data_IF_679715686737
#
_entry.id   IF_679715686737
#
_cell.length_a   1.000
_cell.length_b   1.000
_cell.length_c   1.000
_cell.angle_alpha   90.00
_cell.angle_beta   90.00
_cell.angle_gamma   90.00
#
_symmetry.space_group_name_H-M   'P 1'
#
loop_
_entity.id
_entity.type
_entity.pdbx_description
1 polymer ?
#
# COMPACT_ATOMS: atom_id res chain seq x y z
N UNK A 1 -9.90 75.60 26.78
CA UNK A 1 -10.25 74.07 26.95
C UNK A 1 -11.41 73.06 25.56
N UNK A 2 -12.38 73.09 25.42
CA UNK A 2 -13.12 72.70 24.53
C UNK A 2 -12.79 72.45 23.18
N UNK A 3 -11.44 72.94 22.40
CA UNK A 3 -10.88 72.80 21.18
C UNK A 3 -9.83 71.54 21.35
N UNK A 4 -9.00 71.68 22.58
CA UNK A 4 -8.10 70.61 23.04
C UNK A 4 -8.97 69.10 23.14
N UNK A 5 -9.63 69.28 23.78
CA UNK A 5 -10.49 67.56 23.54
C UNK A 5 -11.04 67.45 22.04
N UNK A 6 -11.09 68.24 21.47
CA UNK A 6 -11.93 67.48 20.23
C UNK A 6 -10.94 67.08 19.36
N UNK A 7 -9.32 67.46 19.60
CA UNK A 7 -8.47 67.41 18.51
C UNK A 7 -8.06 65.99 19.23
N UNK A 8 -7.73 65.55 20.39
CA UNK A 8 -7.22 63.83 21.07
C UNK A 8 -8.02 62.67 21.14
N UNK A 9 -9.64 63.30 20.87
CA UNK A 9 -10.43 62.21 20.59
C UNK A 9 -10.03 62.43 18.74
N UNK A 10 -10.12 62.88 17.99
CA UNK A 10 -10.02 62.88 16.61
C UNK A 10 -8.78 61.52 16.20
N UNK A 11 -7.55 62.50 17.11
CA UNK A 11 -6.20 60.94 16.96
C UNK A 11 -6.63 59.73 17.50
N UNK A 12 -7.30 59.46 18.45
CA UNK A 12 -7.59 57.92 19.01
C UNK A 12 -8.44 57.28 18.30
N UNK A 13 -9.40 58.29 17.09
CA UNK A 13 -10.56 57.40 16.06
C UNK A 13 -9.40 56.94 14.98
N UNK A 14 -8.40 57.53 14.57
CA UNK A 14 -7.54 57.43 13.51
C UNK A 14 -6.81 56.55 13.66
N UNK A 15 -6.46 56.29 15.20
CA UNK A 15 -5.55 55.52 15.61
C UNK A 15 -6.12 53.73 15.75
N UNK A 16 -7.41 53.88 16.46
CA UNK A 16 -8.62 52.74 16.35
C UNK A 16 -8.78 51.83 15.01
N UNK A 17 -8.74 52.43 13.80
CA UNK A 17 -9.11 52.37 12.27
C UNK A 17 -8.01 51.58 11.73
N UNK A 18 -7.03 51.81 11.95
CA UNK A 18 -5.53 51.09 11.76
C UNK A 18 -5.18 50.29 11.74
N UNK A 19 -5.78 49.54 13.01
CA UNK A 19 -5.51 48.46 13.40
C UNK A 19 -6.69 47.17 13.44
N UNK A 20 -7.54 47.25 12.50
CA UNK A 20 -8.40 46.90 12.19
C UNK A 20 -8.27 45.99 10.43
N UNK A 21 -7.00 46.16 10.16
CA UNK A 21 -6.14 45.73 9.48
C UNK A 21 -5.63 44.58 8.93
N UNK A 22 -6.16 43.70 8.07
CA UNK A 22 -5.80 42.46 7.63
C UNK A 22 -4.91 41.05 8.06
N UNK A 23 -5.92 40.43 8.99
CA UNK A 23 -6.02 39.00 8.94
C UNK A 23 -6.95 38.35 8.08
N UNK A 24 -6.97 38.54 6.94
CA UNK A 24 -7.67 37.09 5.74
C UNK A 24 -6.39 36.90 5.85
N UNK A 25 -6.50 35.99 6.67
CA UNK A 25 -5.80 34.51 6.34
C UNK A 25 -6.25 34.21 4.65
N UNK A 26 -5.77 34.51 3.91
CA UNK A 26 -6.24 33.77 2.58
C UNK A 26 -6.14 31.99 3.25
N UNK A 27 -7.19 31.14 2.96
CA UNK A 27 -6.79 30.11 2.69
C UNK A 27 -6.66 29.84 1.11
N UNK A 28 -5.25 29.49 1.08
CA UNK A 28 -4.76 29.34 -0.65
C UNK A 28 -5.53 28.42 -0.60
N UNK A 29 -6.02 28.61 -1.98
CA UNK A 29 -6.97 26.86 -2.41
C UNK A 29 -6.23 26.12 -2.81
N UNK A 30 -5.93 25.09 -2.06
CA UNK A 30 -5.20 24.07 -2.18
C UNK A 30 -5.42 23.17 -3.48
N UNK A 31 -4.58 22.42 -4.05
CA UNK A 31 -4.51 21.70 -5.23
C UNK A 31 -4.77 20.04 -4.42
N UNK A 32 -6.20 19.91 -5.18
CA UNK A 32 -6.43 18.43 -4.28
C UNK A 32 -5.76 17.31 -5.35
N UNK A 33 -5.15 16.35 -4.26
CA UNK A 33 -4.66 14.92 -4.86
C UNK A 33 -5.45 13.96 -4.30
N UNK A 34 -6.35 13.33 -5.03
CA UNK A 34 -7.28 12.03 -5.31
C UNK A 34 -6.08 10.64 -4.85
N UNK A 35 -6.13 10.02 -3.93
CA UNK A 35 -5.17 8.89 -3.94
C UNK A 35 -5.97 7.57 -3.76
N UNK A 36 -5.75 6.73 -4.41
CA UNK A 36 -6.88 5.65 -3.87
C UNK A 36 -5.42 4.81 -3.23
N UNK A 37 -5.79 3.88 -2.45
CA UNK A 37 -4.98 3.14 -1.39
C UNK A 37 -5.97 1.81 -0.51
N UNK A 38 -5.14 0.61 -0.22
CA UNK A 38 -6.07 -0.10 0.77
C UNK A 38 -5.98 0.20 1.90
N UNK A 39 -7.04 0.09 3.10
CA UNK A 39 -6.56 0.81 4.26
C UNK A 39 -5.81 0.65 5.04
N UNK A 40 -4.91 -0.48 5.24
CA UNK A 40 -3.69 -0.52 5.83
C UNK A 40 -2.63 -1.41 5.44
N UNK A 41 -1.26 -1.23 5.27
CA UNK A 41 -0.59 0.59 5.89
C UNK A 41 -0.86 1.10 4.80
N UNK A 42 -1.43 1.31 3.42
CA UNK A 42 -0.83 2.55 2.64
C UNK A 42 -2.02 3.92 3.26
N UNK A 43 -3.35 3.36 3.74
CA UNK A 43 -4.02 4.67 3.85
C UNK A 43 -3.20 5.22 5.08
N UNK A 44 -3.05 4.49 6.01
CA UNK A 44 -2.84 4.92 7.34
C UNK A 44 -1.04 5.90 7.14
N UNK A 45 -0.44 5.38 6.21
CA UNK A 45 1.09 5.81 5.89
C UNK A 45 0.53 6.95 5.13
N UNK A 46 -0.05 7.69 4.39
CA UNK A 46 -0.65 8.50 3.47
C UNK A 46 -1.70 9.61 4.81
N UNK A 47 -2.05 9.06 5.31
CA UNK A 47 -2.55 10.01 6.52
C UNK A 47 -1.52 10.97 7.57
N UNK A 48 -0.13 9.96 7.27
CA UNK A 48 0.92 10.81 8.03
C UNK A 48 1.82 12.07 7.29
N UNK A 49 1.15 12.24 6.35
CA UNK A 49 1.81 13.26 5.22
C UNK A 49 0.78 14.20 4.47
N UNK A 50 -0.30 14.38 5.41
CA UNK A 50 -1.24 14.66 4.96
C UNK A 50 -1.14 16.86 5.41
N UNK A 51 -0.50 16.67 6.47
CA UNK A 51 -0.34 18.11 7.14
C UNK A 51 0.90 18.54 6.07
N UNK A 52 1.93 17.88 6.10
CA UNK A 52 3.21 18.15 5.04
C UNK A 52 2.66 18.73 4.25
N UNK A 53 1.55 18.19 3.43
CA UNK A 53 0.95 17.99 1.90
C UNK A 53 0.06 19.73 1.97
N UNK A 54 -0.27 19.57 3.06
CA UNK A 54 -1.00 20.91 3.32
C UNK A 54 -0.41 22.47 3.10
N UNK A 55 0.77 22.51 3.95
CA UNK A 55 2.10 23.11 3.60
C UNK A 55 2.64 23.38 2.64
N UNK A 56 2.48 22.42 1.93
CA UNK A 56 3.07 22.43 0.11
C UNK A 56 1.96 22.91 -0.72
N UNK A 57 0.60 22.94 0.12
CA UNK A 57 -0.37 23.98 -1.30
C UNK A 57 -1.28 22.80 -1.48
N UNK A 58 -1.36 21.35 -1.08
CA UNK A 58 -2.20 19.94 -1.39
C UNK A 58 -2.72 19.77 -0.57
N UNK A 59 -4.37 19.23 -1.19
CA UNK A 59 -5.23 18.70 0.10
C UNK A 59 -5.51 17.24 -0.76
N UNK A 60 -4.75 16.13 0.01
CA UNK A 60 -4.98 15.20 0.01
C UNK A 60 -6.14 14.19 0.13
N UNK A 61 -6.51 13.64 -0.59
CA UNK A 61 -7.65 12.96 -0.70
C UNK A 61 -7.94 11.23 -0.62
N UNK A 62 -8.17 10.87 0.46
CA UNK A 62 -7.22 9.33 0.42
C UNK A 62 -8.61 8.53 -0.06
N UNK A 63 -8.90 7.26 -0.86
CA UNK A 63 -10.00 6.81 -1.43
C UNK A 63 -9.48 5.48 -0.92
N UNK A 64 -10.56 4.85 -0.20
CA UNK A 64 -9.89 3.56 0.36
C UNK A 64 -10.93 2.36 -0.28
N UNK A 65 -9.85 1.42 -0.86
CA UNK A 65 -10.64 0.37 -1.49
C UNK A 65 -10.41 -0.98 -0.73
N UNK A 66 -11.38 -2.04 -0.67
CA UNK A 66 -11.14 -3.33 -0.11
C UNK A 66 -10.81 -4.45 -1.48
N UNK A 67 -10.21 -4.41 -2.27
CA UNK A 67 -9.93 -4.95 -3.65
C UNK A 67 -8.68 -4.51 -4.13
N UNK A 68 -8.26 -5.23 -5.26
CA UNK A 68 -6.63 -4.64 -5.80
C UNK A 68 -7.18 -4.14 -7.47
N UNK A 69 -8.46 -4.48 -7.98
CA UNK A 69 -9.00 -4.37 -9.04
C UNK A 69 -9.41 -3.13 -9.32
N UNK A 70 -10.55 -2.38 -8.24
CA UNK A 70 -10.75 -1.17 -8.11
C UNK A 70 -10.01 -0.16 -8.39
N UNK A 71 -8.71 0.33 -7.62
CA UNK A 71 -7.91 1.11 -7.46
C UNK A 71 -7.14 1.48 -8.83
N UNK A 72 -7.02 0.60 -9.49
CA UNK A 72 -6.43 0.99 -11.07
C UNK A 72 -7.50 1.16 -11.87
N UNK A 73 -8.35 0.55 -11.72
CA UNK A 73 -9.69 1.03 -13.10
C UNK A 73 -10.10 2.15 -12.70
N UNK A 74 -10.54 2.43 -11.60
CA UNK A 74 -10.55 4.26 -11.21
C UNK A 74 -9.41 4.98 -11.25
N UNK A 75 -8.10 4.54 -11.11
CA UNK A 75 -6.99 5.55 -12.32
C UNK A 75 -7.04 5.92 -13.41
N UNK A 76 -7.70 4.45 -13.86
CA UNK A 76 -7.45 4.19 -15.64
C UNK A 76 -8.63 5.09 -15.93
N UNK A 77 -9.87 5.07 -15.27
CA UNK A 77 -10.91 6.35 -15.93
C UNK A 77 -10.48 7.72 -15.25
N UNK A 78 -9.77 8.18 -15.12
CA UNK A 78 -9.68 9.36 -14.21
C UNK A 78 -10.04 9.82 -12.90
N UNK A 79 -10.80 8.65 -12.29
CA UNK A 79 -11.39 9.14 -10.66
C UNK A 79 -10.71 9.31 -9.98
N UNK A 80 -9.19 9.46 -9.89
CA UNK A 80 -8.18 9.43 -8.84
C UNK A 80 -6.85 9.84 -9.86
N UNK A 81 -6.17 10.16 -9.19
CA UNK A 81 -4.64 11.39 -9.92
C UNK A 81 -3.44 9.98 -9.66
N UNK A 82 -3.75 9.40 -8.56
CA UNK A 82 -2.97 8.67 -8.11
C UNK A 82 -3.35 7.41 -7.47
N UNK A 83 -2.60 6.23 -7.33
CA UNK A 83 -2.82 5.10 -6.22
C UNK A 83 -1.31 4.45 -5.57
N UNK A 84 -1.56 4.23 -4.44
CA UNK A 84 -0.86 3.65 -3.87
C UNK A 84 -1.11 2.16 -2.83
N UNK A 85 -0.87 0.71 -3.42
CA UNK A 85 -1.63 -0.18 -3.23
C UNK A 85 -0.45 -1.30 -3.46
N UNK A 86 0.07 -1.30 -4.66
CA UNK A 86 0.69 -2.50 -5.29
C UNK A 86 2.10 -2.41 -5.67
N UNK A 87 2.21 -3.41 -6.00
CA UNK A 87 3.72 -3.28 -6.33
C UNK A 87 3.87 -3.63 -8.27
N UNK A 88 5.30 -3.36 -8.70
CA UNK A 88 5.23 -3.10 -9.90
C UNK A 88 4.76 -4.41 -10.79
N UNK A 89 5.01 -6.11 -10.29
CA UNK A 89 5.21 -7.09 -11.11
C UNK A 89 3.27 -7.43 -11.35
N UNK A 90 2.00 -6.81 -9.84
CA UNK A 90 0.81 -6.36 -10.33
C UNK A 90 0.53 -5.55 -11.23
N UNK A 91 1.14 -4.43 -10.96
CA UNK A 91 0.64 -3.19 -11.65
C UNK A 91 0.65 -3.74 -13.27
N UNK A 92 1.93 -4.23 -13.86
CA UNK A 92 2.23 -5.18 -14.55
C UNK A 92 1.56 -6.17 -15.74
N UNK A 93 1.02 -6.87 -14.88
CA UNK A 93 0.29 -8.34 -14.92
C UNK A 93 -1.43 -7.36 -15.36
N UNK A 94 -1.44 -6.07 -14.26
CA UNK A 94 -3.09 -5.35 -14.25
C UNK A 94 -3.05 -5.09 -16.14
N UNK A 95 -2.28 -3.98 -16.15
CA UNK A 95 -2.04 -3.49 -17.76
C UNK A 95 -2.23 -4.47 -18.47
N UNK A 96 -1.40 -5.59 -18.67
CA UNK A 96 -1.57 -6.62 -19.50
C UNK A 96 -3.06 -7.11 -20.01
N UNK A 97 -3.40 -7.45 -18.57
CA UNK A 97 -4.90 -8.67 -18.49
C UNK A 97 -5.85 -7.47 -18.93
N UNK A 98 -5.58 -6.01 -18.50
CA UNK A 98 -6.81 -5.27 -18.74
C UNK A 98 -6.82 -3.83 -19.72
N UNK A 99 -5.40 -4.43 -20.40
CA UNK A 99 -5.47 -2.72 -21.16
C UNK A 99 -5.29 -1.68 -21.14
N UNK A 100 -4.50 -1.85 -19.75
CA UNK A 100 -4.77 -0.42 -18.70
C UNK A 100 -3.43 0.36 -19.22
N UNK A 101 -2.83 1.55 -19.01
CA UNK A 101 -1.71 2.44 -19.03
C UNK A 101 -1.35 3.14 -18.36
N UNK A 102 -1.03 2.49 -16.91
CA UNK A 102 -0.49 3.01 -15.68
C UNK A 102 0.85 2.63 -15.58
N UNK A 103 1.64 3.78 -14.56
CA UNK A 103 2.57 3.79 -14.80
C UNK A 103 3.25 4.19 -13.32
N UNK A 104 4.46 3.54 -12.60
CA UNK A 104 4.91 3.82 -11.62
C UNK A 104 5.62 5.33 -11.32
N UNK A 105 5.80 5.92 -10.69
CA UNK A 105 6.36 6.98 -9.98
C UNK A 105 7.25 7.34 -8.87
N UNK A 106 6.94 6.15 -8.44
CA UNK A 106 8.23 5.93 -7.34
C UNK A 106 7.87 5.04 -6.03
N UNK A 107 8.77 4.07 -5.90
CA UNK A 107 9.13 2.72 -4.89
C UNK A 107 8.61 3.37 -3.25
N UNK A 108 8.09 2.70 -2.34
CA UNK A 108 8.01 3.78 -1.17
C UNK A 108 8.42 2.39 0.04
N UNK A 109 7.63 1.38 0.49
CA UNK A 109 7.85 0.25 1.09
C UNK A 109 8.14 -1.23 0.32
N UNK A 110 8.29 -2.10 1.07
CA UNK A 110 8.27 -3.84 0.92
C UNK A 110 7.52 -3.94 1.78
N UNK A 111 6.69 -5.05 2.03
CA UNK A 111 5.65 -5.29 2.66
C UNK A 111 6.01 -7.26 2.56
N UNK A 112 6.42 -7.92 3.68
CA UNK A 112 6.84 -9.04 3.66
C UNK A 112 5.18 -9.79 3.61
N UNK A 113 5.96 -11.12 2.61
CA UNK A 113 4.55 -12.21 2.03
C UNK A 113 5.02 -12.90 3.14
N UNK A 114 3.47 -13.62 3.85
CA UNK A 114 3.97 -14.16 4.97
C UNK A 114 3.04 -15.51 4.87
N UNK A 115 3.18 -16.89 5.83
CA UNK A 115 2.01 -18.07 5.50
C UNK A 115 1.70 -18.29 7.02
N UNK A 116 0.66 -18.14 6.80
CA UNK A 116 -0.16 -17.70 8.18
C UNK A 116 -1.12 -19.49 8.36
N UNK A 117 -1.06 -20.03 10.10
CA UNK A 117 -1.72 -21.00 10.04
C UNK A 117 -3.10 -21.09 11.22
N UNK A 118 -3.90 -21.47 10.74
CA UNK A 118 -5.24 -22.72 11.55
C UNK A 118 -4.60 -24.01 12.66
N UNK A 119 -4.14 -23.26 13.61
CA UNK A 119 -3.70 -24.11 13.89
C UNK A 119 -2.30 -25.48 13.91
N UNK A 120 -1.63 -24.26 13.46
CA UNK A 120 -0.79 -24.93 12.80
C UNK A 120 0.65 -23.82 12.96
N UNK A 121 1.92 -24.22 14.14
CA UNK A 121 2.63 -23.42 14.60
C UNK A 121 4.71 -23.20 13.47
N UNK A 122 4.27 -24.75 13.29
CA UNK A 122 5.04 -25.13 12.63
C UNK A 122 4.93 -25.90 10.74
N UNK A 123 5.58 -25.26 9.91
CA UNK A 123 5.25 -26.29 8.81
C UNK A 123 5.95 -27.63 8.79
N UNK A 124 6.57 -28.07 9.31
CA UNK A 124 7.03 -30.01 9.84
C UNK A 124 5.57 -30.13 10.26
N UNK A 125 5.11 -29.56 10.89
CA UNK A 125 3.69 -30.35 11.89
C UNK A 125 2.16 -30.35 10.78
N UNK A 126 2.54 -29.70 9.43
CA UNK A 126 1.37 -29.42 8.55
C UNK A 126 0.94 -30.99 8.16
N UNK A 127 -0.19 -31.13 8.22
CA UNK A 127 -1.22 -32.64 8.31
C UNK A 127 -1.31 -32.85 6.53
N UNK A 128 -0.90 -34.06 6.45
CA UNK A 128 -0.64 -34.98 5.40
C UNK A 128 -2.34 -34.69 4.31
N UNK A 129 -2.21 -34.06 3.61
CA UNK A 129 -3.59 -33.72 2.18
C UNK A 129 -4.09 -32.54 3.35
N UNK A 130 -3.29 -31.47 3.92
CA UNK A 130 -3.66 -29.79 4.53
C UNK A 130 -3.66 -29.09 3.31
N UNK A 131 -4.87 -28.41 3.24
CA UNK A 131 -5.09 -27.16 2.47
C UNK A 131 -4.12 -26.25 2.28
N UNK A 132 -3.72 -25.73 1.86
CA UNK A 132 -3.21 -24.38 1.76
C UNK A 132 -3.70 -23.01 0.86
N UNK A 133 -4.29 -22.00 1.30
CA UNK A 133 -4.87 -21.28 0.45
C UNK A 133 -3.88 -20.13 -0.34
N UNK A 134 -4.03 -19.62 -1.50
CA UNK A 134 -2.89 -18.38 -1.82
C UNK A 134 -3.63 -17.47 -2.99
N UNK A 135 -3.39 -16.47 -2.99
CA UNK A 135 -4.06 -15.86 -4.06
C UNK A 135 -3.80 -16.10 -5.41
N UNK A 136 -4.73 -15.71 -6.16
CA UNK A 136 -4.81 -16.29 -7.34
C UNK A 136 -5.20 -15.55 -8.47
N UNK A 137 -4.75 -14.03 -8.33
CA UNK A 137 -3.66 -12.76 -9.23
C UNK A 137 -2.42 -13.69 -9.43
N UNK A 138 -2.16 -13.70 -11.25
CA UNK A 138 -0.97 -14.01 -11.58
C UNK A 138 0.51 -13.82 -10.72
N UNK A 139 0.42 -12.63 -10.61
CA UNK A 139 1.86 -11.77 -9.90
C UNK A 139 1.74 -12.32 -8.45
N UNK A 140 0.53 -12.11 -7.33
CA UNK A 140 1.02 -12.80 -6.02
C UNK A 140 0.76 -14.89 -5.96
N UNK A 141 0.18 -14.97 -6.87
CA UNK A 141 0.10 -16.57 -7.03
C UNK A 141 1.46 -16.87 -7.42
N UNK A 142 2.38 -16.78 -8.46
CA UNK A 142 3.49 -16.98 -8.53
C UNK A 142 4.38 -17.02 -7.44
N UNK A 143 4.25 -15.91 -6.69
CA UNK A 143 4.35 -15.04 -5.39
C UNK A 143 4.91 -16.15 -4.29
N UNK A 144 3.34 -16.42 -4.42
CA UNK A 144 3.19 -17.52 -3.25
C UNK A 144 3.16 -18.76 -3.34
N UNK A 145 3.39 -19.64 -4.75
CA UNK A 145 3.89 -20.85 -5.19
C UNK A 145 5.38 -20.55 -4.75
N UNK A 146 6.20 -19.44 -5.43
CA UNK A 146 7.64 -19.50 -5.29
C UNK A 146 8.06 -19.79 -3.75
N UNK A 147 7.19 -18.73 -2.29
CA UNK A 147 7.43 -18.97 -1.15
C UNK A 147 7.04 -20.19 -0.96
N UNK A 148 6.24 -21.41 -1.07
CA UNK A 148 6.09 -22.61 -0.87
C UNK A 148 7.29 -23.55 -0.98
N UNK A 149 7.56 -23.34 -2.38
CA UNK A 149 8.64 -23.83 -2.86
C UNK A 149 10.15 -23.77 -2.01
N UNK A 150 10.07 -22.33 -1.27
CA UNK A 150 11.15 -21.98 -0.83
C UNK A 150 10.96 -22.93 0.34
N UNK A 151 10.12 -23.22 0.85
CA UNK A 151 9.50 -23.77 2.53
C UNK A 151 9.74 -25.14 2.43
N UNK A 152 10.11 -25.69 0.89
CA UNK A 152 10.24 -27.50 0.73
C UNK A 152 8.83 -27.89 0.67
N UNK A 153 7.63 -26.95 0.52
CA UNK A 153 6.39 -27.70 0.76
C UNK A 153 5.98 -28.59 -1.16
N UNK A 154 5.93 -27.94 -1.99
CA UNK A 154 6.01 -27.96 -3.35
C UNK A 154 7.02 -28.02 -3.40
N UNK A 155 6.73 -28.63 -5.28
CA UNK A 155 8.16 -28.53 -6.26
C UNK A 155 7.54 -27.89 -7.52
N UNK A 156 8.14 -27.17 -8.13
CA UNK A 156 7.80 -26.28 -9.62
C UNK A 156 8.83 -26.70 -10.55
N UNK A 157 8.58 -26.26 -11.58
CA UNK A 157 9.73 -26.45 -12.57
C UNK A 157 10.88 -25.37 -12.85
N UNK A 158 11.91 -25.54 -13.12
CA UNK A 158 13.43 -25.31 -12.72
C UNK A 158 13.56 -23.44 -12.81
N UNK A 159 12.64 -23.19 -14.32
CA UNK A 159 12.42 -21.93 -14.69
C UNK A 159 11.91 -21.68 -13.81
N UNK A 160 10.73 -21.53 -13.19
CA UNK A 160 9.75 -21.00 -12.22
C UNK A 160 10.42 -19.66 -11.74
N UNK A 161 10.27 -18.49 -12.10
CA UNK A 161 10.35 -17.01 -11.61
C UNK A 161 9.32 -16.17 -11.52
N UNK A 162 9.48 -15.33 -11.15
CA UNK A 162 8.42 -13.52 -11.45
C UNK A 162 8.06 -13.44 -12.19
N UNK A 163 9.37 -13.68 -13.37
CA UNK A 163 9.15 -13.43 -15.00
C UNK A 163 8.09 -14.27 -15.71
N UNK A 164 8.38 -15.30 -15.32
CA UNK A 164 7.34 -16.66 -15.83
C UNK A 164 6.21 -16.48 -15.62
N UNK A 165 5.49 -16.18 -14.81
CA UNK A 165 3.89 -16.44 -14.41
C UNK A 165 3.90 -17.74 -13.93
N UNK A 166 3.83 -18.50 -12.63
CA UNK A 166 3.38 -19.85 -12.50
C UNK A 166 2.11 -20.11 -11.80
N UNK A 167 1.40 -20.43 -11.81
CA UNK A 167 -0.14 -21.14 -11.94
C UNK A 167 -0.20 -22.09 -10.83
N UNK A 168 -0.93 -22.73 -10.54
CA UNK A 168 -1.69 -23.95 -9.65
C UNK A 168 -1.33 -25.16 -10.01
N UNK A 169 -1.87 -25.48 -11.78
CA UNK A 169 -1.36 -25.91 -12.55
C UNK A 169 0.09 -26.57 -13.56
N UNK A 170 0.52 -25.97 -13.10
CA UNK A 170 2.61 -25.76 -13.47
C UNK A 170 3.18 -26.59 -12.48
N UNK A 171 2.48 -26.67 -11.29
CA UNK A 171 3.13 -27.30 -9.90
C UNK A 171 3.46 -28.84 -10.37
N UNK A 172 4.35 -29.34 -10.17
CA UNK A 172 5.33 -30.76 -10.29
C UNK A 172 5.36 -31.43 -9.49
N UNK A 173 5.13 -31.26 -7.93
CA UNK A 173 5.11 -32.05 -7.35
C UNK A 173 3.84 -30.92 -5.96
N UNK A 174 3.01 -31.78 -5.96
CA UNK A 174 2.00 -30.70 -4.84
C UNK A 174 2.34 -30.69 -3.70
N UNK A 175 3.63 -31.96 -3.34
CA UNK A 175 3.59 -32.60 -1.56
C UNK A 175 2.38 -33.27 -0.78
N UNK A 176 1.29 -33.64 -2.23
CA UNK A 176 0.05 -34.21 -1.48
C UNK A 176 -0.89 -33.32 -0.48
N UNK A 177 -0.74 -31.96 -0.89
CA UNK A 177 -1.63 -30.79 -0.55
C UNK A 177 -2.49 -30.57 -1.18
N UNK A 178 -4.10 -29.88 -0.93
CA UNK A 178 -5.04 -29.28 -1.36
C UNK A 178 -4.48 -27.27 -1.86
N UNK A 179 -4.06 -27.02 -2.99
CA UNK A 179 -3.51 -26.02 -3.11
C UNK A 179 -4.97 -25.24 -3.86
N UNK A 180 -5.42 -24.09 -3.02
CA UNK A 180 -6.91 -23.21 -3.33
C UNK A 180 -6.20 -22.04 -4.13
N UNK A 181 -6.23 -21.57 -4.90
CA UNK A 181 -6.19 -20.29 -5.59
C UNK A 181 -7.46 -19.49 -5.32
N UNK A 182 -7.53 -18.00 -4.61
CA UNK A 182 -8.48 -17.50 -4.57
C UNK A 182 -8.40 -15.58 -4.38
N UNK A 183 -9.64 -15.02 -4.47
CA UNK A 183 -9.38 -13.63 -4.27
C UNK A 183 -8.57 -12.99 -3.20
N UNK A 184 -7.48 -12.70 -3.46
CA UNK A 184 -6.52 -11.95 -1.88
C UNK A 184 -7.75 -11.61 -0.78
N UNK A 185 -8.17 -10.78 -1.29
CA UNK A 185 -8.93 -9.87 0.05
C UNK A 185 -9.70 -10.87 0.58
N UNK A 186 -9.96 -12.18 0.42
CA UNK A 186 -10.94 -12.74 0.87
C UNK A 186 -10.05 -13.97 1.93
N UNK A 187 -9.06 -14.20 1.88
CA UNK A 187 -7.84 -15.15 2.26
C UNK A 187 -7.96 -15.14 3.87
N UNK A 188 -7.56 -14.24 4.62
CA UNK A 188 -7.61 -14.28 5.57
C UNK A 188 -8.78 -14.73 6.49
N UNK A 189 -9.93 -14.20 5.85
CA UNK A 189 -11.02 -14.72 6.50
C UNK A 189 -11.55 -16.28 6.30
N UNK A 190 -10.98 -16.65 5.47
CA UNK A 190 -11.14 -17.93 4.87
C UNK A 190 -10.21 -18.93 5.83
N UNK A 191 -9.16 -18.41 5.96
CA UNK A 191 -8.03 -18.92 6.89
C UNK A 191 -9.02 -19.27 8.32
N UNK A 192 -9.31 -18.32 9.02
CA UNK A 192 -9.86 -18.59 10.31
C UNK A 192 -11.53 -19.25 10.05
N UNK A 193 -11.85 -19.30 9.40
CA UNK A 193 -13.16 -20.31 9.24
C UNK A 193 -12.50 -21.45 8.19
N UNK A 194 -11.40 -21.92 8.39
CA UNK A 194 -10.98 -23.01 8.01
C UNK A 194 -10.82 -23.97 8.90
N UNK A 195 -10.82 -25.52 8.62
CA UNK A 195 -10.07 -26.35 9.65
C UNK A 195 -9.13 -26.26 10.12
N UNK A 196 -8.70 -26.74 11.33
CA UNK A 196 -7.85 -27.10 11.76
C UNK A 196 -6.88 -27.36 10.82
N UNK A 197 -5.53 -27.25 10.84
CA UNK A 197 -4.23 -27.81 9.64
C UNK A 197 -4.50 -26.87 8.62
N UNK A 198 -5.08 -26.08 8.27
CA UNK A 198 -4.87 -25.42 7.25
C UNK A 198 -3.91 -24.08 7.24
N UNK A 199 -3.52 -23.94 6.13
CA UNK A 199 -2.47 -22.88 6.25
C UNK A 199 -2.67 -21.96 4.52
N UNK A 200 -2.09 -20.74 5.00
CA UNK A 200 -2.36 -19.77 3.88
C UNK A 200 -1.25 -18.92 3.97
N UNK A 201 -1.19 -18.51 2.40
CA UNK A 201 0.13 -17.41 1.79
C UNK A 201 -0.93 -16.36 1.96
N UNK A 202 -0.68 -14.84 2.43
CA UNK A 202 -1.40 -14.03 2.90
C UNK A 202 -0.39 -12.85 2.65
N UNK A 203 -1.06 -11.86 1.56
CA UNK A 203 -0.63 -10.60 1.44
C UNK A 203 -0.52 -9.53 2.77
N UNK A 204 0.43 -8.93 3.19
CA UNK A 204 0.99 -7.98 4.33
C UNK A 204 -0.73 -7.30 4.62
N UNK A 205 -0.63 -6.30 3.47
CA UNK A 205 -1.91 -5.51 3.97
C UNK A 205 -3.30 -6.28 4.74
N UNK A 206 -3.58 -7.02 3.47
CA UNK A 206 -4.85 -8.05 3.99
C UNK A 206 -4.52 -8.59 5.24
N UNK A 207 -3.43 -9.13 5.53
CA UNK A 207 -2.92 -9.97 6.87
C UNK A 207 -3.43 -9.30 7.99
N UNK A 208 -2.73 -7.83 7.79
CA UNK A 208 -2.88 -6.69 8.89
C UNK A 208 -4.57 -6.48 8.94
N UNK A 209 -5.22 -6.26 8.00
CA UNK A 209 -6.51 -5.63 7.95
C UNK A 209 -7.55 -7.10 8.42
N UNK A 210 -6.69 -8.06 8.53
CA UNK A 210 -7.45 -9.59 8.79
C UNK A 210 -7.26 -10.02 10.49
N UNK A 211 -6.53 -8.51 10.74
CA UNK A 211 -5.93 -8.76 12.40
C UNK A 211 -5.11 -9.66 12.61
N UNK A 212 -4.11 -10.19 11.73
CA UNK A 212 -2.96 -10.80 11.92
C UNK A 212 -1.78 -9.53 11.93
N UNK A 213 -0.86 -10.22 12.68
CA UNK A 213 0.37 -9.65 13.01
C UNK A 213 1.74 -10.54 11.89
N UNK A 214 2.96 -9.66 11.33
CA UNK A 214 3.89 -10.19 11.05
C UNK A 214 4.38 -11.18 12.17
N UNK A 215 4.32 -11.16 13.49
CA UNK A 215 4.68 -12.58 13.93
C UNK A 215 4.10 -13.91 14.56
N UNK A 216 2.57 -13.49 13.83
CA UNK A 216 2.21 -14.53 13.95
C UNK A 216 2.47 -15.46 12.89
N UNK A 217 2.92 -15.07 11.97
CA UNK A 217 3.84 -15.88 10.33
C UNK A 217 4.34 -16.94 10.63
N UNK A 218 3.98 -18.32 9.98
CA UNK A 218 5.15 -19.68 10.42
C UNK A 218 6.25 -19.25 9.91
N UNK A 219 6.23 -19.01 8.65
CA UNK A 219 7.50 -18.26 7.39
C UNK A 219 7.18 -17.35 7.12
N UNK A 220 7.82 -16.30 6.84
CA UNK A 220 8.01 -15.28 5.81
C UNK A 220 8.57 -15.57 4.40
N UNK A 221 8.56 -14.77 3.63
CA UNK A 221 9.49 -14.21 2.12
C UNK A 221 10.50 -13.55 2.96
N UNK A 222 11.86 -13.92 2.57
CA UNK A 222 13.14 -13.63 2.42
C UNK A 222 13.38 -12.05 1.93
N UNK A 223 13.01 -10.89 2.89
CA UNK A 223 13.70 -9.87 2.39
C UNK A 223 14.78 -9.27 2.23
N UNK A 224 15.97 -9.79 2.49
CA UNK A 224 17.24 -9.78 1.97
C UNK A 224 17.71 -9.60 0.86
N UNK A 225 16.79 -10.31 -0.05
CA UNK A 225 17.43 -10.55 -1.77
C UNK A 225 16.74 -9.45 -2.88
N UNK A 226 16.14 -9.61 -3.93
CA UNK A 226 15.81 -9.06 -4.89
C UNK A 226 14.40 -8.99 -4.94
N UNK A 227 13.83 -10.02 -3.52
CA UNK A 227 12.38 -9.96 -3.15
C UNK A 227 11.94 -7.72 -2.96
N UNK A 228 12.43 -7.54 -2.23
CA UNK A 228 12.00 -6.55 -1.82
C UNK A 228 12.43 -5.30 -2.84
N UNK A 229 12.98 -5.48 -3.55
CA UNK A 229 13.29 -4.82 -4.67
C UNK A 229 11.79 -4.96 -6.04
N UNK A 230 11.64 -6.10 -5.93
CA UNK A 230 10.74 -6.99 -7.10
C UNK A 230 9.49 -6.41 -6.34
N UNK A 231 8.99 -6.81 -5.30
CA UNK A 231 7.97 -6.73 -4.66
C UNK A 231 7.65 -5.09 -3.87
N UNK A 232 8.66 -3.59 -4.18
CA UNK A 232 8.53 -2.66 -3.66
C UNK A 232 7.08 -2.10 -3.92
N UNK A 233 5.97 -1.56 -2.97
CA UNK A 233 4.84 -1.15 -3.32
C UNK A 233 5.72 0.68 -3.80
N UNK A 234 4.53 0.87 -4.40
CA UNK A 234 4.71 2.14 -5.44
C UNK A 234 3.99 2.90 -5.49
N UNK A 235 3.80 3.94 -5.87
CA UNK A 235 2.84 4.89 -6.21
C UNK A 235 2.92 4.65 -7.91
N UNK A 236 1.66 4.83 -8.22
CA UNK A 236 1.27 4.65 -9.74
C UNK A 236 0.44 6.19 -10.00
N UNK A 237 0.21 6.40 -11.48
CA UNK A 237 -0.54 7.31 -12.27
C UNK A 237 -0.80 6.80 -13.46
N UNK A 238 -1.42 7.08 -14.61
CA UNK A 238 -2.11 7.28 -15.49
C UNK A 238 -0.65 8.02 -16.34
N UNK A 239 -0.62 6.72 -17.74
CA UNK A 239 -0.05 7.15 -18.47
C UNK A 239 0.19 8.90 -18.92
N UNK A 240 1.48 9.20 -19.06
CA UNK A 240 1.33 10.88 -18.73
C UNK A 240 1.27 12.06 -18.32
N UNK A 241 1.20 11.66 -16.74
CA UNK A 241 1.05 12.04 -15.75
C UNK A 241 2.24 12.20 -14.40
N UNK A 242 3.42 11.94 -14.93
CA UNK A 242 4.66 11.40 -13.97
C UNK A 242 5.14 12.65 -13.90
N UNK A 243 4.73 14.11 -14.61
CA UNK A 243 5.70 14.89 -13.68
C UNK A 243 4.57 15.61 -13.13
N UNK A 244 3.29 15.13 -13.05
CA UNK A 244 2.33 16.25 -12.24
C UNK A 244 2.87 16.28 -10.66
N UNK A 245 3.16 17.37 -10.30
CA UNK A 245 3.64 18.57 -9.45
C UNK A 245 3.24 18.02 -8.04
N UNK A 246 1.68 18.03 -7.90
CA UNK A 246 0.85 17.24 -6.33
C UNK A 246 1.70 15.97 -6.54
N UNK A 247 1.90 14.53 -7.61
CA UNK A 247 2.30 13.65 -7.28
C UNK A 247 3.17 13.55 -6.97
N UNK A 248 4.43 14.57 -7.47
CA UNK A 248 5.79 14.20 -7.14
C UNK A 248 5.74 14.38 -5.57
N UNK A 249 5.15 15.79 -5.30
CA UNK A 249 4.98 16.30 -3.92
C UNK A 249 4.53 15.26 -2.84
N UNK A 250 3.75 14.65 -3.39
CA UNK A 250 3.00 12.73 -2.27
C UNK A 250 4.40 12.08 -2.28
N UNK A 251 5.43 11.52 -3.40
CA UNK A 251 6.12 10.85 -3.40
C UNK A 251 7.08 11.18 -2.58
N UNK A 252 7.44 11.88 -2.63
CA UNK A 252 8.96 12.64 -2.03
C UNK A 252 8.69 13.12 -0.42
N UNK A 253 7.19 13.19 -0.03
CA UNK A 253 6.67 13.77 1.32
C UNK A 253 6.79 11.69 2.03
N UNK A 254 6.60 11.08 0.89
CA UNK A 254 5.71 9.70 1.15
C UNK A 254 7.59 8.80 1.55
N UNK A 255 8.15 9.14 1.06
CA UNK A 255 9.66 8.79 0.97
C UNK A 255 10.28 9.43 1.59
N UNK A 256 9.81 10.15 2.84
CA UNK A 256 10.65 10.91 3.59
C UNK A 256 10.40 10.83 4.92
N UNK A 257 10.50 9.58 5.60
CA UNK A 257 10.10 9.18 6.98
C UNK A 257 9.47 8.76 7.10
N UNK A 258 8.24 8.60 6.44
CA UNK A 258 6.73 7.96 6.48
C UNK A 258 6.26 6.61 7.19
N UNK A 259 7.23 5.52 6.40
CA UNK A 259 7.29 4.32 6.48
C UNK A 259 8.02 4.08 7.67
N UNK A 260 9.11 4.93 8.22
CA UNK A 260 9.47 4.68 9.76
C UNK A 260 8.43 5.40 10.82
N UNK A 261 7.87 6.36 10.96
CA UNK A 261 6.92 7.10 11.50
C UNK A 261 5.90 6.14 11.81
N UNK A 262 5.82 5.23 10.67
CA UNK A 262 4.44 4.40 10.96
C UNK A 262 4.95 3.23 11.49
N UNK A 263 5.92 2.52 11.07
CA UNK A 263 6.51 1.31 12.03
C UNK A 263 7.19 1.96 13.52
N UNK A 264 6.93 2.82 13.69
CA UNK A 264 7.23 3.74 15.28
C UNK A 264 5.82 3.28 16.01
N UNK A 265 5.07 3.90 14.98
CA UNK A 265 3.86 3.88 16.00
C UNK A 265 2.86 2.47 16.46
N UNK A 266 3.16 1.81 15.21
CA UNK A 266 2.79 0.50 14.77
C UNK A 266 3.81 -0.71 15.31
N UNK A 267 4.52 -1.05 14.83
CA UNK A 267 5.33 -1.73 15.24
C UNK A 267 5.15 -3.11 13.99
N UNK A 268 5.12 -2.45 12.73
CA UNK A 268 4.43 -2.95 11.58
C UNK A 268 5.72 -3.85 10.88
N UNK A 269 7.15 -3.16 11.31
CA UNK A 269 8.19 -4.43 10.76
C UNK A 269 8.18 -4.25 8.93
N UNK A 270 7.44 -3.40 8.03
CA UNK A 270 7.90 -2.57 6.69
C UNK A 270 8.98 -2.25 6.62
N UNK A 271 9.86 -2.18 5.34
CA UNK A 271 11.08 -1.58 4.92
C UNK A 271 10.49 -0.92 3.50
N UNK A 272 11.46 0.66 4.19
CA UNK A 272 11.08 1.45 3.01
C UNK A 272 12.41 0.93 2.54
N UNK A 273 11.81 1.34 0.75
CA UNK A 273 12.38 1.46 -0.58
C UNK A 273 12.33 2.77 -0.91
N UNK A 274 13.24 3.37 -1.32
CA UNK A 274 13.22 4.14 -2.44
C UNK A 274 13.89 4.03 -3.63
N UNK A 275 13.88 4.00 -4.87
CA UNK A 275 14.29 4.52 -5.88
C UNK A 275 13.61 5.85 -6.38
N UNK A 276 14.63 6.46 -6.78
CA UNK A 276 14.63 7.93 -7.58
C UNK A 276 13.97 7.42 -8.69
N UNK A 277 12.87 7.79 -9.70
CA UNK A 277 12.90 7.92 -10.56
C UNK A 277 13.43 8.81 -11.60
#
# INVERSE_FOLDING_TARGET
MKKITALLLATILVFALTSAGFTSAFAADLTTIKVGASSTPHGEILELVKDRLAEEGYDLQIVIYDDYILPNTALEDGDLDANYFQHTPYLNSFNESNGTHLVSVGKIHYEPFGIYGNGVEDLKELPAGATIIIPGDDSNGTRALLLLQQEGLITLPEDASVDNGITVLDIVDDGGYKISAVNAETIPAQLKNSNEGTIAVINYNYALAGGFKISDAIAIEDASGDAAQTYGNIVAVKEGNEENPAVLALVAALQDGAVEAFNEATGAGIVAVSEAV
#
